data_IF_721511933935
#
_entry.id   IF_721511933935
#
_cell.length_a   1.000
_cell.length_b   1.000
_cell.length_c   1.000
_cell.angle_alpha   90.00
_cell.angle_beta   90.00
_cell.angle_gamma   90.00
#
_symmetry.space_group_name_H-M   'P 1'
#
loop_
_entity.id
_entity.type
_entity.pdbx_description
1 polymer ?
#
# COMPACT_ATOMS: atom_id res chain seq x y z
N UNK A 1 37.38 -4.46 -13.92
CA UNK A 1 36.65 -5.19 -13.06
C UNK A 1 35.38 -4.70 -14.05
N UNK A 2 34.80 -5.97 -14.86
CA UNK A 2 33.47 -5.21 -15.31
C UNK A 2 32.28 -5.40 -14.35
N UNK A 3 31.65 -4.19 -13.92
CA UNK A 3 30.58 -4.17 -13.36
C UNK A 3 29.30 -4.87 -14.64
N UNK A 4 29.07 -5.98 -13.91
CA UNK A 4 27.88 -6.59 -14.20
C UNK A 4 26.57 -5.49 -13.94
N UNK A 5 26.60 -5.05 -14.81
CA UNK A 5 25.20 -4.54 -14.98
C UNK A 5 24.18 -5.42 -15.12
N UNK A 6 23.79 -6.08 -14.30
CA UNK A 6 22.23 -6.95 -13.51
C UNK A 6 21.22 -6.30 -14.23
N UNK A 7 20.65 -7.38 -15.10
CA UNK A 7 19.55 -6.58 -15.84
C UNK A 7 18.02 -6.58 -14.71
N UNK A 8 18.33 -5.64 -14.45
CA UNK A 8 16.85 -5.57 -13.09
C UNK A 8 15.39 -5.82 -13.51
N UNK A 9 15.24 -5.81 -14.90
CA UNK A 9 13.72 -5.94 -15.43
C UNK A 9 13.92 -7.63 -15.77
N UNK A 10 14.72 -8.55 -15.07
CA UNK A 10 14.33 -9.89 -15.11
C UNK A 10 13.25 -10.13 -13.24
N UNK A 11 11.82 -10.75 -13.78
CA UNK A 11 11.30 -11.30 -12.57
C UNK A 11 12.17 -11.70 -11.34
N UNK A 12 11.74 -11.11 -10.18
CA UNK A 12 12.54 -11.35 -9.10
C UNK A 12 13.66 -11.09 -8.80
N UNK A 13 14.61 -10.08 -9.68
CA UNK A 13 15.31 -9.08 -9.12
C UNK A 13 15.26 -8.28 -8.16
N UNK A 14 15.98 -8.50 -7.18
CA UNK A 14 15.59 -7.41 -5.75
C UNK A 14 16.34 -5.95 -6.07
N UNK A 15 15.14 -5.08 -6.37
CA UNK A 15 15.56 -3.37 -7.08
C UNK A 15 15.88 -2.88 -5.55
N UNK A 16 15.48 -3.02 -4.52
CA UNK A 16 15.43 -2.37 -2.97
C UNK A 16 14.56 -3.19 -1.74
N UNK A 17 15.78 -3.21 -1.28
CA UNK A 17 15.80 -3.70 0.33
C UNK A 17 15.85 -3.04 1.48
N UNK A 18 15.58 -3.71 2.54
CA UNK A 18 15.77 -3.31 4.27
C UNK A 18 16.39 -4.85 4.41
N UNK A 19 17.51 -4.41 5.47
CA UNK A 19 18.02 -5.91 5.60
C UNK A 19 18.76 -5.70 7.36
N UNK A 20 17.72 -6.21 8.25
CA UNK A 20 17.32 -5.92 9.82
C UNK A 20 17.73 -4.43 10.21
N UNK A 21 16.94 -3.63 9.25
CA UNK A 21 17.04 -2.36 9.33
C UNK A 21 15.76 -1.60 10.32
N UNK A 22 16.69 -0.66 11.32
CA UNK A 22 16.01 -0.28 12.63
C UNK A 22 15.73 1.04 12.47
N UNK A 23 14.82 2.24 12.45
CA UNK A 23 15.09 3.67 12.83
C UNK A 23 14.25 4.34 14.32
N UNK A 24 15.31 5.02 14.92
CA UNK A 24 14.66 5.23 15.84
C UNK A 24 14.58 6.38 16.07
N UNK A 25 13.75 7.79 16.30
CA UNK A 25 13.74 8.97 16.08
C UNK A 25 13.90 9.27 18.00
N UNK A 26 14.61 10.63 18.38
CA UNK A 26 14.91 11.59 19.48
C UNK A 26 16.07 10.22 20.20
N UNK A 27 16.18 10.78 21.64
CA UNK A 27 17.20 10.21 22.40
C UNK A 27 16.64 10.09 23.62
N UNK A 28 17.04 8.92 24.65
CA UNK A 28 16.12 8.56 25.98
C UNK A 28 15.47 8.13 25.99
N UNK A 29 14.60 8.60 26.84
CA UNK A 29 13.12 8.28 27.20
C UNK A 29 12.17 8.90 26.09
N UNK A 30 12.65 9.55 25.56
CA UNK A 30 11.95 10.51 24.29
C UNK A 30 12.15 9.70 22.90
N UNK A 31 12.61 8.44 22.97
CA UNK A 31 13.12 7.96 21.94
C UNK A 31 12.17 7.11 21.26
N UNK A 32 11.50 7.43 19.81
CA UNK A 32 10.43 6.80 19.00
C UNK A 32 10.86 5.64 18.38
N UNK A 33 10.43 3.98 18.06
CA UNK A 33 10.77 3.03 17.71
C UNK A 33 10.23 3.73 16.72
N UNK A 34 10.25 3.89 15.40
CA UNK A 34 9.19 3.91 14.27
C UNK A 34 9.28 2.49 13.22
N UNK A 35 10.81 1.72 13.46
CA UNK A 35 10.95 0.80 12.71
C UNK A 35 12.19 0.28 13.16
N UNK A 36 11.45 -1.66 13.55
CA UNK A 36 12.41 -2.22 14.70
C UNK A 36 12.56 -3.57 13.72
N UNK A 37 14.14 -4.22 13.25
CA UNK A 37 14.91 -5.34 12.96
C UNK A 37 13.81 -5.57 11.62
N UNK A 38 13.60 -4.84 10.47
CA UNK A 38 12.78 -5.01 9.40
C UNK A 38 13.23 -5.59 8.28
N UNK A 39 12.72 -6.79 7.91
CA UNK A 39 13.95 -7.34 6.52
C UNK A 39 12.73 -6.74 5.43
N UNK A 40 12.89 -6.47 4.61
CA UNK A 40 11.98 -6.20 3.15
C UNK A 40 12.73 -5.56 1.93
N UNK A 41 12.13 -6.83 1.71
CA UNK A 41 12.68 -6.83 -0.25
C UNK A 41 11.61 -6.25 -1.34
N UNK A 42 11.64 -5.54 -2.43
CA UNK A 42 11.10 -5.51 -3.49
C UNK A 42 11.57 -5.70 -5.20
N UNK A 43 10.71 -6.42 -5.64
CA UNK A 43 10.94 -7.32 -6.49
C UNK A 43 10.96 -6.48 -7.96
N UNK A 44 11.76 -6.90 -9.24
CA UNK A 44 11.28 -6.69 -10.32
C UNK A 44 9.56 -7.53 -10.70
N UNK A 45 8.76 -6.80 -11.25
CA UNK A 45 7.52 -7.43 -11.75
C UNK A 45 6.96 -7.71 -10.83
N UNK A 46 6.92 -6.78 -9.79
CA UNK A 46 6.08 -7.39 -8.91
C UNK A 46 5.40 -6.12 -8.29
N UNK A 47 4.22 -5.81 -7.52
CA UNK A 47 3.04 -4.92 -6.99
C UNK A 47 3.37 -5.31 -5.72
N UNK A 48 4.39 -4.71 -4.58
CA UNK A 48 4.13 -4.63 -3.39
C UNK A 48 3.09 -3.69 -2.75
N UNK A 49 2.09 -4.07 -1.83
CA UNK A 49 1.63 -3.73 -1.15
C UNK A 49 1.99 -3.96 0.29
N UNK A 50 2.36 -2.49 0.80
CA UNK A 50 2.79 -2.64 2.82
C UNK A 50 1.82 -1.75 3.27
N UNK A 51 1.45 -2.48 4.37
CA UNK A 51 -0.09 -2.20 4.66
C UNK A 51 -0.15 -2.05 6.10
N UNK A 52 -0.64 -1.45 7.11
CA UNK A 52 -0.36 -1.27 8.16
C UNK A 52 -1.43 0.11 9.14
N UNK A 53 -1.73 0.40 10.66
CA UNK A 53 -2.16 1.65 11.31
C UNK A 53 -1.24 2.81 10.71
N UNK A 54 -1.70 3.73 11.53
CA UNK A 54 -1.10 4.92 10.95
C UNK A 54 -0.21 4.29 12.48
N UNK A 55 1.15 4.98 12.37
CA UNK A 55 2.27 4.98 13.09
C UNK A 55 2.67 3.88 13.16
N UNK A 56 2.28 2.73 12.11
CA UNK A 56 3.00 1.65 12.15
C UNK A 56 4.41 1.60 11.69
N UNK A 57 5.19 2.79 11.05
CA UNK A 57 6.24 2.61 10.62
C UNK A 57 6.51 2.88 8.75
N UNK A 58 4.91 2.59 8.10
CA UNK A 58 5.57 2.34 6.91
C UNK A 58 6.04 3.66 6.38
N UNK A 59 5.68 5.38 6.00
CA UNK A 59 6.33 6.07 5.78
C UNK A 59 7.81 5.92 5.98
N UNK A 60 8.28 5.61 7.52
CA UNK A 60 9.81 5.87 7.60
C UNK A 60 10.59 4.40 7.10
N UNK A 61 9.80 3.54 6.80
CA UNK A 61 10.75 1.96 6.02
C UNK A 61 10.52 2.20 4.56
N UNK A 62 9.33 3.15 3.80
CA UNK A 62 9.63 4.14 2.94
C UNK A 62 10.92 5.01 2.54
N UNK A 63 10.67 5.70 3.65
CA UNK A 63 12.15 6.59 3.54
C UNK A 63 13.32 6.32 3.69
N UNK A 64 13.27 5.36 4.34
CA UNK A 64 14.58 4.31 4.55
C UNK A 64 15.38 3.92 3.22
N UNK A 65 13.87 3.42 2.28
CA UNK A 65 14.26 2.54 1.17
C UNK A 65 14.54 3.39 -0.57
N UNK A 66 14.08 5.14 -0.30
CA UNK A 66 14.38 6.34 -1.05
C UNK A 66 15.50 6.85 -0.72
N UNK A 67 16.23 6.45 0.27
CA UNK A 67 17.07 7.87 0.70
C UNK A 67 17.04 8.71 1.77
N UNK A 68 15.34 8.70 1.84
CA UNK A 68 15.21 10.22 2.40
C UNK A 68 15.79 10.27 4.29
N UNK A 69 15.54 8.99 4.85
CA UNK A 69 16.41 8.89 6.02
C UNK A 69 17.49 7.56 5.89
N UNK A 70 18.23 7.56 6.87
CA UNK A 70 18.91 6.26 6.89
C UNK A 70 18.38 5.90 8.22
N UNK A 71 18.75 4.38 8.69
CA UNK A 71 18.63 3.31 9.30
C UNK A 71 19.73 3.67 10.54
N UNK A 72 19.26 3.42 11.47
CA UNK A 72 19.55 3.83 12.41
C UNK A 72 20.73 2.67 12.55
N UNK A 73 20.21 1.26 12.65
CA UNK A 73 20.70 -0.17 12.72
C UNK A 73 20.24 -1.04 11.04
N UNK A 74 21.14 -1.56 11.00
CA UNK A 74 20.91 -2.53 10.02
C UNK A 74 21.13 -1.47 8.12
N UNK A 75 20.83 -2.06 7.58
CA UNK A 75 21.24 -1.64 5.87
C UNK A 75 19.68 -1.73 4.81
N UNK A 76 19.74 -0.14 4.02
CA UNK A 76 18.73 -0.04 3.09
C UNK A 76 19.42 -0.56 2.11
N UNK A 77 19.05 -0.64 0.51
CA UNK A 77 19.78 -0.91 -0.78
C UNK A 77 18.52 -0.39 -1.67
N UNK A 78 19.15 0.35 -2.42
CA UNK A 78 18.44 0.65 -3.61
C UNK A 78 19.38 0.46 -5.16
N UNK A 79 18.74 -0.67 -5.64
CA UNK A 79 19.31 -1.41 -6.57
C UNK A 79 21.01 -1.84 -6.49
N UNK A 80 21.09 -2.17 -4.90
CA UNK A 80 22.21 -2.99 -4.64
C UNK A 80 23.10 -1.37 -4.19
N UNK A 81 22.90 -0.59 -3.89
CA UNK A 81 23.93 0.68 -3.40
C UNK A 81 23.07 1.56 -2.72
N UNK A 82 23.68 2.23 -1.72
CA UNK A 82 22.90 3.17 -0.58
C UNK A 82 21.63 3.98 -1.58
N UNK A 83 20.69 4.46 -1.37
CA UNK A 83 19.63 4.65 -1.23
C UNK A 83 19.86 6.29 -1.93
N UNK A 84 20.74 7.10 -0.70
CA UNK A 84 21.32 8.20 -1.08
C UNK A 84 22.25 8.02 -2.62
N UNK A 85 22.66 7.63 -3.26
CA UNK A 85 23.44 7.46 -4.19
C UNK A 85 22.35 7.98 -5.65
N UNK A 86 22.78 9.13 -6.72
CA UNK A 86 21.88 9.54 -7.38
C UNK A 86 21.77 8.64 -8.48
N UNK A 87 22.61 7.94 -8.91
CA UNK A 87 22.79 6.89 -10.11
C UNK A 87 21.26 5.74 -9.47
N UNK A 88 21.51 5.51 -8.48
CA UNK A 88 20.39 4.47 -7.87
C UNK A 88 18.53 5.67 -7.88
N UNK A 89 19.06 6.78 -7.15
CA UNK A 89 18.02 7.73 -7.42
C UNK A 89 17.28 7.55 -8.35
N UNK A 90 17.83 8.00 -9.68
CA UNK A 90 17.45 8.45 -11.05
C UNK A 90 16.82 7.35 -11.48
N UNK A 91 16.85 5.87 -11.23
CA UNK A 91 16.08 5.06 -11.54
C UNK A 91 14.69 4.61 -11.19
N UNK A 92 14.65 5.41 -10.02
CA UNK A 92 13.29 5.37 -9.06
C UNK A 92 12.16 6.19 -9.52
N UNK A 93 10.94 6.40 -9.14
CA UNK A 93 10.18 7.39 -8.93
C UNK A 93 9.39 6.95 -7.56
N UNK A 94 9.24 8.44 -7.30
CA UNK A 94 8.32 8.17 -6.25
C UNK A 94 7.51 9.79 -6.17
N UNK A 95 6.26 8.85 -5.61
CA UNK A 95 4.98 9.56 -5.47
C UNK A 95 4.94 9.85 -3.42
N UNK A 96 4.59 11.04 -3.10
CA UNK A 96 4.53 11.67 -2.07
C UNK A 96 3.02 11.95 -1.29
N UNK A 97 2.58 11.72 -0.35
CA UNK A 97 1.49 11.93 0.43
C UNK A 97 1.29 13.24 0.19
N UNK A 98 2.53 14.12 0.77
CA UNK A 98 2.56 15.61 0.18
C UNK A 98 3.75 15.85 -0.71
N UNK A 99 3.43 17.04 -1.21
CA UNK A 99 4.19 17.69 -2.65
C UNK A 99 4.80 19.03 -2.12
N UNK A 100 5.52 19.44 -1.84
CA UNK A 100 6.09 20.66 -2.03
C UNK A 100 6.11 21.34 -3.49
N UNK A 101 5.55 21.25 -4.28
CA UNK A 101 5.14 21.13 -5.82
C UNK A 101 4.46 22.90 -5.50
N UNK A 102 5.28 23.78 -6.12
CA UNK A 102 4.73 24.97 -6.34
C UNK A 102 3.31 24.96 -6.90
N UNK A 103 2.20 26.32 -6.19
CA UNK A 103 0.58 26.63 -6.75
C UNK A 103 0.55 26.98 -7.85
N UNK A 104 2.03 27.79 -8.14
CA UNK A 104 1.94 28.95 -9.13
C UNK A 104 2.30 28.10 -10.93
N UNK A 105 2.98 27.39 -10.39
CA UNK A 105 3.51 26.55 -11.87
C UNK A 105 2.28 26.06 -12.68
N UNK A 106 2.57 25.52 -13.91
CA UNK A 106 1.33 24.69 -14.96
C UNK A 106 2.18 23.53 -14.84
N UNK A 107 1.18 22.62 -14.97
CA UNK A 107 1.73 21.24 -15.00
C UNK A 107 2.36 20.75 -15.97
N UNK A 108 2.47 21.91 -17.39
CA UNK A 108 3.75 21.28 -18.47
C UNK A 108 4.37 21.60 -17.78
N UNK A 109 4.70 22.76 -17.18
CA UNK A 109 5.92 23.44 -16.82
C UNK A 109 6.77 22.04 -15.66
N UNK A 110 5.95 21.55 -14.27
CA UNK A 110 6.55 20.98 -13.78
C UNK A 110 7.15 19.56 -14.27
N UNK A 111 5.70 19.01 -15.54
CA UNK A 111 6.75 18.04 -15.65
C UNK A 111 7.69 17.86 -16.62
N UNK A 112 7.91 19.40 -17.24
CA UNK A 112 9.32 19.45 -18.02
C UNK A 112 10.64 19.81 -16.98
N UNK A 113 10.16 20.17 -15.85
CA UNK A 113 11.46 20.62 -15.15
C UNK A 113 11.70 19.54 -14.48
N UNK A 114 10.95 18.32 -13.95
CA UNK A 114 11.18 16.92 -13.17
C UNK A 114 11.96 15.91 -14.11
N UNK A 115 11.27 16.52 -15.63
CA UNK A 115 12.08 15.51 -16.59
C UNK A 115 13.61 15.73 -16.51
N UNK A 116 13.65 17.28 -17.04
CA UNK A 116 15.02 17.66 -16.73
C UNK A 116 16.31 17.05 -16.32
N UNK A 117 15.59 16.68 -14.64
CA UNK A 117 16.76 15.44 -14.00
C UNK A 117 16.89 14.53 -13.95
N UNK A 118 16.32 13.97 -15.00
CA UNK A 118 16.92 12.94 -15.92
C UNK A 118 17.55 12.69 -17.20
N UNK A 119 18.74 12.05 -17.16
CA UNK A 119 19.30 11.82 -18.32
C UNK A 119 18.85 11.20 -19.67
N UNK A 120 17.80 9.90 -19.43
CA UNK A 120 17.14 9.78 -20.48
C UNK A 120 15.08 9.80 -19.69
N UNK A 121 14.68 11.00 -20.07
CA UNK A 121 13.44 10.89 -19.35
C UNK A 121 12.03 10.34 -19.94
N UNK A 122 10.98 9.94 -20.22
CA UNK A 122 10.37 9.54 -20.84
C UNK A 122 9.49 10.77 -21.56
N UNK A 123 9.60 10.40 -22.84
CA UNK A 123 8.24 11.62 -23.77
C UNK A 123 7.31 12.49 -23.06
N UNK A 124 7.21 13.58 -23.19
CA UNK A 124 6.18 14.41 -22.52
C UNK A 124 4.76 13.69 -23.25
N UNK A 125 4.63 13.62 -23.64
CA UNK A 125 2.98 12.72 -23.86
C UNK A 125 2.99 11.59 -23.56
N UNK A 126 4.05 10.83 -23.34
CA UNK A 126 4.05 9.58 -23.03
C UNK A 126 3.66 9.79 -21.59
N UNK A 127 4.43 10.64 -20.55
CA UNK A 127 4.06 10.70 -19.14
C UNK A 127 2.73 11.74 -19.43
N UNK A 128 2.01 12.66 -19.71
CA UNK A 128 0.58 13.05 -19.70
C UNK A 128 -0.14 11.79 -19.68
N UNK A 129 -0.16 11.09 -21.07
CA UNK A 129 -0.97 9.57 -21.24
C UNK A 129 -1.20 8.95 -19.66
N UNK A 130 -0.04 8.79 -19.56
CA UNK A 130 -0.07 7.54 -18.74
C UNK A 130 -0.74 8.14 -16.94
N UNK A 131 -0.32 9.22 -16.75
CA UNK A 131 -1.14 10.25 -15.58
C UNK A 131 -2.64 10.82 -16.02
N UNK A 132 -3.04 10.62 -17.05
CA UNK A 132 -3.99 11.33 -17.40
C UNK A 132 -4.48 12.41 -17.36
N UNK A 133 -3.32 13.15 -17.83
CA UNK A 133 -3.24 14.54 -17.44
C UNK A 133 -3.89 15.32 -18.77
N UNK A 134 -3.77 14.55 -20.11
CA UNK A 134 -4.11 14.99 -21.11
C UNK A 134 -5.82 16.64 -21.21
N UNK A 135 -5.29 17.68 -21.00
CA UNK A 135 -5.83 18.60 -21.08
C UNK A 135 -5.86 19.64 -19.88
N UNK A 136 -5.06 18.88 -19.80
CA UNK A 136 -4.09 20.02 -18.26
C UNK A 136 -2.62 20.78 -18.07
N UNK A 137 -2.04 20.38 -18.87
CA UNK A 137 -0.99 21.12 -19.32
C UNK A 137 -0.70 22.39 -18.99
N UNK A 138 -2.21 23.19 -19.58
CA UNK A 138 -1.67 24.55 -19.27
C UNK A 138 -1.75 25.18 -17.88
N UNK A 139 -2.61 24.46 -16.85
CA UNK A 139 -3.49 24.39 -15.70
C UNK A 139 -2.35 25.17 -14.68
N UNK A 140 -2.38 25.95 -14.06
CA UNK A 140 -1.88 25.70 -12.48
C UNK A 140 -2.50 24.79 -11.28
N UNK A 141 -1.37 24.47 -10.88
CA UNK A 141 -1.33 23.56 -10.32
C UNK A 141 -2.03 23.74 -8.95
N UNK A 142 -1.97 24.75 -8.49
CA UNK A 142 -2.97 25.09 -7.28
C UNK A 142 -4.53 25.13 -7.59
N UNK A 143 -4.91 25.72 -8.72
CA UNK A 143 -6.17 25.69 -9.54
C UNK A 143 -6.80 23.65 -9.75
N UNK A 144 -6.18 23.29 -9.53
CA UNK A 144 -6.12 21.41 -9.72
C UNK A 144 -7.53 20.82 -8.44
N UNK A 145 -8.02 20.07 -8.83
CA UNK A 145 -8.94 19.52 -7.66
C UNK A 145 -7.67 18.16 -7.48
N UNK A 146 -8.14 17.91 -5.90
CA UNK A 146 -7.27 17.16 -5.21
C UNK A 146 -6.61 15.49 -5.76
N UNK A 147 -7.98 14.84 -6.68
CA UNK A 147 -7.52 13.99 -7.69
C UNK A 147 -6.62 14.30 -9.02
N UNK A 148 -7.12 15.74 -9.49
CA UNK A 148 -5.94 15.94 -10.87
C UNK A 148 -4.53 16.32 -9.95
N UNK A 149 -3.97 17.10 -8.90
CA UNK A 149 -2.41 16.86 -7.98
C UNK A 149 -2.79 15.48 -8.05
N UNK A 150 -2.90 14.68 -7.39
CA UNK A 150 -3.03 13.74 -7.07
C UNK A 150 -2.11 12.57 -8.58
N UNK A 151 -2.70 13.32 -9.80
CA UNK A 151 -2.20 12.89 -11.12
C UNK A 151 -0.83 13.37 -11.54
N UNK A 152 -1.19 14.84 -11.13
CA UNK A 152 0.11 15.59 -11.70
C UNK A 152 1.05 15.17 -10.80
N UNK A 153 1.35 14.35 -9.25
CA UNK A 153 2.11 14.18 -8.42
C UNK A 153 2.55 12.51 -9.25
N UNK A 154 1.95 11.41 -9.66
CA UNK A 154 1.84 10.86 -10.39
C UNK A 154 2.66 10.62 -11.44
N UNK A 155 2.27 11.67 -12.81
CA UNK A 155 2.98 11.93 -13.37
C UNK A 155 4.56 12.62 -13.42
N UNK A 156 4.85 12.86 -12.17
CA UNK A 156 6.35 13.48 -11.72
C UNK A 156 7.07 12.28 -11.55
N UNK A 157 6.35 11.03 -10.89
CA UNK A 157 6.92 9.85 -10.07
C UNK A 157 7.34 9.24 -12.04
N UNK A 158 6.83 9.17 -12.81
CA UNK A 158 7.16 8.73 -14.00
C UNK A 158 8.07 9.19 -14.73
N UNK A 159 8.07 10.50 -14.91
CA UNK A 159 9.23 11.56 -16.12
C UNK A 159 11.01 10.90 -15.99
N UNK A 160 11.24 10.02 -15.12
CA UNK A 160 12.13 9.64 -15.41
C UNK A 160 11.83 8.14 -15.72
N UNK A 161 11.67 7.86 -16.48
CA UNK A 161 11.11 6.33 -16.90
C UNK A 161 11.60 5.10 -15.44
N UNK A 162 10.99 5.46 -14.57
CA UNK A 162 11.69 4.71 -13.45
C UNK A 162 11.29 2.71 -13.75
N UNK A 163 12.19 2.60 -12.80
CA UNK A 163 12.57 0.59 -13.09
C UNK A 163 11.66 0.18 -11.32
N UNK A 164 11.47 1.15 -10.81
CA UNK A 164 10.79 1.20 -9.15
C UNK A 164 9.99 2.21 -9.24
N UNK A 165 8.90 2.20 -8.69
CA UNK A 165 8.05 3.10 -8.49
C UNK A 165 7.49 3.01 -7.12
N UNK A 166 8.09 4.00 -5.84
CA UNK A 166 6.87 4.36 -4.92
C UNK A 166 5.65 5.26 -4.96
N UNK A 167 4.85 4.63 -4.29
CA UNK A 167 3.11 5.62 -4.12
C UNK A 167 2.80 5.53 -2.85
N UNK A 168 2.53 6.57 -2.86
CA UNK A 168 2.14 6.73 -0.56
C UNK A 168 0.47 7.17 -0.83
N UNK A 169 -0.39 6.38 -0.51
CA UNK A 169 -1.40 6.76 -0.40
C UNK A 169 -2.07 7.37 -2.14
N UNK A 170 -1.83 6.79 -3.11
CA UNK A 170 -2.14 7.15 -4.12
C UNK A 170 -3.73 7.46 -4.81
N UNK A 171 -4.67 6.81 -3.91
CA UNK A 171 -6.23 6.90 -4.66
C UNK A 171 -7.31 7.85 -3.43
N UNK A 172 -6.17 8.44 -2.46
CA UNK A 172 -7.05 9.16 -1.87
C UNK A 172 -7.90 10.27 -2.44
N UNK A 173 -9.17 11.09 -2.31
CA UNK A 173 -10.00 11.82 -2.43
C UNK A 173 -9.97 11.14 -3.96
N UNK A 174 -9.78 10.42 -4.94
CA UNK A 174 -10.01 10.22 -6.47
C UNK A 174 -11.39 9.33 -6.06
N UNK A 175 -11.87 9.80 -7.14
CA UNK A 175 -13.15 9.20 -7.25
C UNK A 175 -13.31 7.90 -8.15
N UNK A 176 -14.05 6.87 -8.29
CA UNK A 176 -14.38 5.20 -8.70
C UNK A 176 -13.44 5.17 -10.17
N UNK A 177 -13.59 6.60 -11.06
CA UNK A 177 -13.27 6.06 -12.28
C UNK A 177 -11.68 6.33 -12.39
N UNK A 178 -11.01 7.33 -12.11
CA UNK A 178 -10.03 7.83 -12.00
C UNK A 178 -9.16 6.67 -10.89
N UNK A 179 -9.74 6.12 -10.18
CA UNK A 179 -8.92 5.23 -8.88
C UNK A 179 -8.71 4.03 -9.91
N UNK A 180 -9.70 3.35 -10.75
CA UNK A 180 -9.71 2.16 -11.74
C UNK A 180 -8.50 2.49 -12.80
N UNK A 181 -8.28 3.53 -13.39
CA UNK A 181 -7.56 4.08 -14.13
C UNK A 181 -6.09 3.95 -13.53
N UNK A 182 -5.92 4.66 -12.35
CA UNK A 182 -5.01 4.50 -11.70
C UNK A 182 -4.09 3.10 -11.57
N UNK A 183 -5.23 2.37 -10.89
CA UNK A 183 -4.75 0.37 -11.11
C UNK A 183 -4.28 0.06 -12.15
N UNK A 184 -5.22 0.11 -13.38
CA UNK A 184 -4.58 -0.46 -13.98
C UNK A 184 -3.15 0.44 -14.52
N UNK A 185 -2.93 1.69 -14.47
CA UNK A 185 -1.76 2.01 -15.03
C UNK A 185 -0.40 1.30 -13.74
N UNK A 186 -0.29 0.67 -12.57
CA UNK A 186 0.09 0.84 -11.91
C UNK A 186 0.32 -0.92 -11.79
N UNK A 187 -0.71 -1.89 -12.22
CA UNK A 187 -0.96 -3.70 -12.93
C UNK A 187 0.35 -2.80 -14.17
N UNK A 188 -0.07 -2.21 -15.33
CA UNK A 188 0.73 -2.18 -16.34
C UNK A 188 2.27 -2.51 -16.01
N UNK A 189 3.02 -0.73 -15.50
CA UNK A 189 4.27 -0.91 -14.78
C UNK A 189 4.37 -2.15 -14.43
N UNK A 190 3.82 -2.64 -13.12
CA UNK A 190 4.40 -3.95 -12.77
C UNK A 190 4.64 -5.30 -13.89
N UNK A 191 3.35 -5.21 -14.72
CA UNK A 191 3.60 -6.42 -15.69
C UNK A 191 4.39 -5.98 -16.95
N UNK A 192 5.16 -4.90 -17.01
CA UNK A 192 6.04 -4.54 -17.93
C UNK A 192 7.60 -4.32 -17.58
N UNK A 193 7.63 -5.01 -15.92
CA UNK A 193 8.94 -5.72 -15.48
C UNK A 193 9.20 -4.69 -14.46
N UNK A 194 8.82 -3.55 -14.20
CA UNK A 194 8.91 -2.26 -12.97
C UNK A 194 8.69 -3.49 -11.61
N UNK A 195 9.17 -2.62 -10.57
CA UNK A 195 8.63 -2.74 -8.81
C UNK A 195 7.92 -1.91 -8.98
N UNK A 196 6.93 -2.00 -8.15
CA UNK A 196 5.56 -1.02 -7.39
C UNK A 196 5.46 -0.95 -6.23
N UNK A 197 5.91 -0.27 -5.07
CA UNK A 197 5.67 -0.35 -4.00
C UNK A 197 4.24 0.44 -3.45
N UNK A 198 3.48 0.27 -3.10
CA UNK A 198 1.99 0.92 -2.40
C UNK A 198 1.79 0.93 -1.24
N UNK A 199 1.70 1.79 -0.64
CA UNK A 199 1.13 2.51 0.86
C UNK A 199 -0.45 2.48 0.60
N UNK A 200 -0.81 1.82 1.22
CA UNK A 200 -2.71 2.55 1.29
C UNK A 200 -3.11 2.35 2.84
N UNK A 201 -4.38 2.80 3.27
CA UNK A 201 -4.96 2.20 3.58
C UNK A 201 -5.97 1.67 3.51
N UNK A 202 -6.70 1.74 2.22
CA UNK A 202 -7.80 0.90 1.39
C UNK A 202 -7.24 -0.26 1.12
N UNK A 203 -7.74 -1.43 2.02
CA UNK A 203 -7.45 -2.85 1.71
C UNK A 203 -8.15 -3.52 0.54
N UNK A 204 -8.96 -2.96 0.13
CA UNK A 204 -9.84 -3.54 -0.98
C UNK A 204 -8.60 -2.63 -2.08
N UNK A 205 -8.08 -2.09 -2.42
CA UNK A 205 -6.87 -1.80 -3.14
C UNK A 205 -5.45 -2.60 -3.03
N UNK A 206 -5.20 -2.98 -2.11
CA UNK A 206 -4.20 -3.94 -1.88
C UNK A 206 -4.63 -5.00 -2.11
N UNK A 207 -6.28 -5.99 -2.19
CA UNK A 207 -6.45 -6.83 -2.09
C UNK A 207 -6.41 -6.93 -3.34
N UNK A 208 -7.04 -6.08 -4.59
CA UNK A 208 -7.34 -6.10 -6.13
C UNK A 208 -5.68 -5.96 -7.13
N UNK A 209 -5.15 -5.39 -6.23
CA UNK A 209 -3.59 -4.94 -7.09
C UNK A 209 -2.32 -5.60 -6.48
N UNK A 210 -1.89 -6.19 -5.12
CA UNK A 210 -0.68 -6.57 -4.39
C UNK A 210 -0.72 -8.06 -4.93
N UNK A 211 0.36 -8.27 -5.45
CA UNK A 211 1.02 -9.67 -5.97
C UNK A 211 1.56 -10.01 -4.20
N UNK A 212 2.28 -9.14 -3.41
CA UNK A 212 2.62 -9.42 -2.43
C UNK A 212 2.25 -8.15 -1.45
N UNK A 213 1.36 -8.83 -0.22
CA UNK A 213 1.73 -7.62 1.39
C UNK A 213 2.57 -7.41 2.20
N UNK A 214 2.66 -6.91 2.89
CA UNK A 214 3.75 -6.86 3.92
C UNK A 214 2.89 -6.34 5.07
N UNK A 215 2.48 -6.31 5.98
CA UNK A 215 1.92 -5.26 6.97
C UNK A 215 2.62 -5.28 8.33
N UNK A 216 3.08 -4.32 8.38
CA UNK A 216 3.58 -3.83 9.19
C UNK A 216 2.70 -3.14 10.58
N UNK A 217 2.97 -3.51 11.88
CA UNK A 217 2.35 -3.03 13.10
C UNK A 217 3.34 -2.65 13.97
N UNK A 218 3.81 -1.41 14.62
CA UNK A 218 4.66 -1.33 15.70
C UNK A 218 5.93 -1.22 15.30
N UNK A 219 6.35 -0.88 14.10
CA UNK A 219 7.54 -0.70 13.31
C UNK A 219 8.16 -2.00 13.06
N UNK A 220 7.10 -3.16 13.07
CA UNK A 220 7.51 -4.42 12.76
C UNK A 220 6.80 -5.15 11.35
N UNK A 221 7.29 -5.89 11.03
CA UNK A 221 6.56 -6.87 9.55
C UNK A 221 6.19 -7.97 10.83
N UNK A 222 4.57 -8.32 10.72
CA UNK A 222 3.42 -8.83 11.74
C UNK A 222 2.81 -10.19 10.52
N UNK A 223 3.00 -9.85 8.86
CA UNK A 223 2.87 -10.62 8.20
C UNK A 223 2.96 -10.18 6.62
N UNK A 224 3.54 -11.07 6.05
CA UNK A 224 3.62 -11.44 4.58
C UNK A 224 3.33 -12.75 3.43
N UNK A 225 3.13 -12.29 2.53
CA UNK A 225 3.08 -13.45 1.23
C UNK A 225 1.61 -12.64 0.00
N UNK A 226 1.14 -13.31 -0.47
CA UNK A 226 -0.20 -13.17 -1.38
C UNK A 226 -1.53 -12.82 -0.77
N UNK A 227 -2.08 -11.85 -1.13
CA UNK A 227 -3.42 -11.46 -0.45
C UNK A 227 -4.12 -12.41 -0.04
N UNK A 228 -4.07 -13.81 -0.45
CA UNK A 228 -4.61 -14.93 -0.29
C UNK A 228 -4.13 -15.62 0.84
N UNK A 229 -2.96 -15.58 1.08
CA UNK A 229 -2.17 -16.18 2.14
C UNK A 229 -2.43 -15.20 3.04
N UNK A 230 -2.10 -13.90 3.14
CA UNK A 230 -2.31 -12.97 4.09
C UNK A 230 -3.71 -13.66 4.91
N UNK A 231 -5.13 -13.36 3.94
CA UNK A 231 -6.06 -13.93 4.26
C UNK A 231 -6.38 -15.33 4.81
N UNK A 232 -5.50 -16.02 4.58
CA UNK A 232 -5.31 -17.26 5.15
C UNK A 232 -4.96 -17.43 6.44
N UNK A 233 -3.92 -16.49 7.24
CA UNK A 233 -3.75 -16.51 8.37
C UNK A 233 -4.50 -16.25 9.51
N UNK A 234 -5.81 -16.30 9.23
CA UNK A 234 -6.90 -15.53 10.25
C UNK A 234 -7.58 -16.76 9.75
N UNK A 235 -7.92 -17.70 10.64
CA UNK A 235 -9.06 -18.99 10.41
C UNK A 235 -10.31 -18.88 10.96
N UNK A 236 -11.09 -19.10 10.07
CA UNK A 236 -12.33 -19.03 10.33
C UNK A 236 -13.50 -18.79 8.61
N UNK A 237 -14.63 -17.87 8.66
CA UNK A 237 -15.54 -17.71 7.85
C UNK A 237 -16.21 -16.13 8.38
N UNK A 238 -16.35 -15.73 7.09
CA UNK A 238 -17.18 -14.18 7.12
C UNK A 238 -18.31 -14.79 6.85
N UNK A 239 -19.90 -14.54 7.72
CA UNK A 239 -21.16 -14.98 7.73
C UNK A 239 -21.45 -13.52 7.28
N UNK A 240 -22.34 -13.07 6.37
CA UNK A 240 -23.18 -11.51 6.36
C UNK A 240 -24.39 -12.40 5.68
N UNK A 241 -25.78 -11.21 6.63
CA UNK A 241 -26.91 -11.40 6.75
C UNK A 241 -27.70 -10.50 7.06
N UNK A 242 -28.66 -9.63 6.34
CA UNK A 242 -29.70 -9.30 7.33
C UNK A 242 -30.47 -9.53 8.11
N UNK A 243 -30.61 -9.19 9.63
CA UNK A 243 -30.78 -9.88 10.46
C UNK A 243 -31.35 -8.50 11.81
N UNK A 244 -32.51 -9.07 12.65
CA UNK A 244 -32.64 -8.32 13.36
C UNK A 244 -32.07 -8.70 14.98
N UNK A 245 -31.14 -9.01 14.98
CA UNK A 245 -30.38 -9.88 16.11
C UNK A 245 -28.97 -9.05 16.29
N UNK A 246 -28.69 -8.00 17.54
CA UNK A 246 -28.19 -7.46 17.78
C UNK A 246 -26.87 -7.91 17.63
N UNK A 247 -25.72 -6.97 16.89
CA UNK A 247 -24.26 -7.53 16.98
C UNK A 247 -24.05 -7.86 18.60
N UNK A 248 -24.50 -7.09 19.52
CA UNK A 248 -23.98 -7.25 20.78
C UNK A 248 -24.07 -8.84 21.82
N UNK A 249 -25.39 -9.02 20.88
CA UNK A 249 -25.91 -10.47 21.33
C UNK A 249 -24.67 -11.57 20.53
N UNK A 250 -24.87 -11.35 19.08
CA UNK A 250 -24.36 -12.15 18.53
C UNK A 250 -22.52 -12.06 19.27
N UNK A 251 -21.79 -11.14 19.55
CA UNK A 251 -20.69 -11.31 19.90
C UNK A 251 -20.13 -11.76 21.11
N UNK A 252 -21.27 -12.69 21.73
CA UNK A 252 -21.14 -13.58 22.84
C UNK A 252 -20.93 -14.60 22.78
N UNK A 253 -21.30 -15.00 21.58
CA UNK A 253 -21.61 -16.84 21.07
C UNK A 253 -20.14 -17.27 20.57
N UNK A 254 -19.89 -18.49 21.14
CA UNK A 254 -18.24 -19.01 21.61
C UNK A 254 -17.47 -19.01 20.18
N UNK A 255 -18.04 -19.36 19.16
CA UNK A 255 -17.44 -19.18 17.89
C UNK A 255 -17.27 -17.82 16.85
N UNK A 256 -17.90 -16.70 17.35
CA UNK A 256 -17.78 -15.29 17.08
C UNK A 256 -16.40 -14.40 17.54
N UNK A 257 -15.87 -14.19 17.05
CA UNK A 257 -14.77 -13.21 17.25
C UNK A 257 -14.68 -12.04 16.87
N UNK A 258 -15.39 -11.19 15.90
CA UNK A 258 -16.13 -10.01 15.81
C UNK A 258 -17.64 -10.17 15.12
N UNK A 259 -18.34 -9.04 15.73
CA UNK A 259 -19.50 -8.59 14.95
C UNK A 259 -19.75 -7.50 14.73
N UNK A 260 -20.13 -7.40 13.72
CA UNK A 260 -20.71 -5.45 13.31
C UNK A 260 -21.99 -5.42 12.23
N UNK A 261 -22.50 -4.28 12.80
CA UNK A 261 -24.00 -4.27 12.56
C UNK A 261 -23.97 -2.71 11.28
N UNK A 262 -24.77 -2.68 10.45
CA UNK A 262 -24.38 -1.71 8.94
C UNK A 262 -25.94 -1.86 9.28
N UNK A 263 -26.55 -1.07 9.55
CA UNK A 263 -28.34 -0.48 9.59
C UNK A 263 -29.25 -2.24 9.51
N UNK A 264 -29.51 -2.90 8.46
CA UNK A 264 -30.07 -4.25 8.80
C UNK A 264 -29.15 -5.34 8.28
N UNK A 265 -27.68 -5.09 7.96
CA UNK A 265 -26.65 -5.88 7.56
C UNK A 265 -26.01 -6.45 9.25
N UNK A 266 -25.85 -7.64 9.14
CA UNK A 266 -25.19 -8.22 10.10
C UNK A 266 -23.58 -8.47 9.95
N UNK A 267 -22.85 -8.31 10.19
CA UNK A 267 -21.34 -9.19 9.73
C UNK A 267 -20.35 -9.75 10.89
N UNK A 268 -20.16 -10.88 10.53
CA UNK A 268 -19.82 -12.09 11.78
C UNK A 268 -18.88 -12.25 10.92
N UNK A 269 -17.36 -12.42 11.96
CA UNK A 269 -15.87 -13.09 11.43
C UNK A 269 -16.26 -14.47 12.62
N UNK A 270 -16.34 -15.62 12.35
CA UNK A 270 -16.70 -16.61 13.27
C UNK A 270 -15.42 -17.92 12.82
N UNK A 271 -15.18 -18.21 13.83
CA UNK A 271 -14.09 -19.73 13.84
C UNK A 271 -14.92 -20.78 12.74
N UNK A 272 -16.34 -21.03 13.55
CA UNK A 272 -16.78 -22.49 12.64
C UNK A 272 -18.30 -21.65 12.32
N UNK A 273 -18.84 -21.72 11.12
CA UNK A 273 -19.85 -21.09 10.23
C UNK A 273 -21.29 -21.53 10.95
N UNK A 274 -21.07 -23.07 10.61
CA UNK A 274 -22.12 -23.99 10.81
C UNK A 274 -23.14 -24.16 12.25
N UNK A 275 -22.48 -24.12 13.37
CA UNK A 275 -23.30 -23.97 14.60
C UNK A 275 -23.80 -22.10 14.41
N UNK A 276 -23.19 -20.90 14.27
CA UNK A 276 -22.96 -19.76 14.40
C UNK A 276 -24.68 -19.37 13.45
N UNK A 277 -24.47 -20.20 12.04
CA UNK A 277 -25.86 -19.53 11.08
C UNK A 277 -26.81 -20.82 11.43
N UNK A 278 -26.94 -21.97 12.40
CA UNK A 278 -27.90 -22.48 12.62
C UNK A 278 -28.50 -21.55 14.15
N UNK A 279 -27.72 -21.01 14.92
CA UNK A 279 -28.23 -20.57 16.05
C UNK A 279 -28.81 -18.76 15.66
N UNK A 280 -28.18 -18.24 14.65
CA UNK A 280 -28.83 -17.13 13.72
C UNK A 280 -30.74 -17.23 13.43
N UNK A 281 -30.20 -18.50 12.98
CA UNK A 281 -31.62 -19.06 11.99
C UNK A 281 -32.46 -19.52 12.82
N UNK A 282 -32.54 -19.85 14.22
CA UNK A 282 -33.40 -20.21 15.00
C UNK A 282 -33.66 -19.12 16.26
N UNK A 283 -33.05 -18.05 16.42
CA UNK A 283 -33.35 -16.71 17.11
C UNK A 283 -34.40 -16.00 15.84
N UNK A 284 -33.77 -15.96 14.89
CA UNK A 284 -34.15 -14.48 13.82
C UNK A 284 -35.29 -15.47 12.49
N UNK A 285 -35.89 -15.66 12.49
CA UNK A 285 -36.46 -16.50 11.01
C UNK A 285 -36.89 -15.61 9.91
N UNK A 286 -36.56 -14.19 10.13
CA UNK A 286 -36.73 -13.47 9.30
C UNK A 286 -34.79 -13.40 8.53
N UNK A 287 -34.30 -13.40 8.30
CA UNK A 287 -32.84 -14.02 8.11
C UNK A 287 -32.94 -13.78 6.78
N UNK A 288 -32.60 -13.22 6.23
CA UNK A 288 -32.19 -12.95 4.51
C UNK A 288 -30.91 -12.46 4.17
N UNK A 289 -30.77 -12.91 2.84
CA UNK A 289 -29.27 -12.79 2.08
C UNK A 289 -28.14 -12.96 2.79
N UNK A 290 -28.07 -14.10 3.41
CA UNK A 290 -26.86 -15.03 4.24
C UNK A 290 -26.13 -15.39 3.12
N UNK A 291 -24.84 -15.07 3.34
CA UNK A 291 -23.76 -15.58 2.72
C UNK A 291 -22.52 -16.10 3.64
N UNK A 292 -22.04 -17.19 3.14
CA UNK A 292 -20.54 -17.66 3.90
C UNK A 292 -19.16 -17.44 3.39
N UNK A 293 -18.53 -17.05 3.18
CA UNK A 293 -17.08 -16.84 2.45
C UNK A 293 -15.76 -16.67 3.31
N UNK A 294 -15.01 -16.91 2.43
CA UNK A 294 -14.04 -16.82 3.62
C UNK A 294 -13.61 -15.29 3.87
N UNK A 295 -12.35 -15.28 5.00
CA UNK A 295 -12.22 -13.79 5.98
C UNK A 295 -12.08 -12.63 4.24
N UNK A 296 -11.95 -11.73 4.50
CA UNK A 296 -11.24 -10.41 3.70
C UNK A 296 -10.10 -9.59 4.25
N UNK A 297 -9.59 -9.12 3.63
CA UNK A 297 -8.07 -8.58 3.81
C UNK A 297 -8.34 -7.80 5.09
N UNK A 298 -9.77 -7.19 5.12
CA UNK A 298 -9.74 -6.55 6.13
C UNK A 298 -9.85 -7.30 7.81
N UNK A 299 -10.77 -8.21 7.46
CA UNK A 299 -10.64 -9.29 8.74
C UNK A 299 -9.15 -9.77 8.72
N UNK A 300 -8.62 -10.15 8.50
CA UNK A 300 -7.23 -10.59 8.34
C UNK A 300 -6.55 -9.45 8.73
N UNK A 301 -6.69 -8.04 8.43
CA UNK A 301 -5.69 -6.99 8.99
C UNK A 301 -5.65 -6.33 10.42
N UNK A 302 -7.54 -6.35 10.40
CA UNK A 302 -7.74 -6.23 12.14
C UNK A 302 -7.59 -7.34 12.89
N UNK A 303 -7.38 -8.68 12.93
CA UNK A 303 -7.03 -9.66 13.53
C UNK A 303 -5.76 -9.80 14.10
N UNK A 304 -4.93 -9.57 13.17
CA UNK A 304 -3.46 -9.08 13.24
C UNK A 304 -3.18 -8.19 13.82
N UNK A 305 -3.66 -6.98 13.58
CA UNK A 305 -3.13 -5.93 14.32
C UNK A 305 -3.62 -5.76 16.06
N UNK A 306 -4.82 -6.08 16.01
CA UNK A 306 -5.68 -6.13 17.49
C UNK A 306 -4.77 -7.99 18.17
N UNK A 307 -4.71 -8.76 17.95
CA UNK A 307 -3.37 -9.33 18.50
C UNK A 307 -1.90 -9.29 19.14
N UNK A 308 -1.38 -8.45 18.30
CA UNK A 308 -0.08 -7.45 18.77
C UNK A 308 -0.39 -6.13 19.39
N UNK A 309 -1.54 -5.94 20.33
CA UNK A 309 -1.97 -4.90 20.74
C UNK A 309 -2.15 -5.43 22.91
N UNK A 310 -2.77 -7.34 22.21
CA UNK A 310 -3.09 -8.08 23.65
C UNK A 310 -1.70 -8.78 24.14
N UNK A 311 -0.94 -8.89 22.72
CA UNK A 311 0.85 -9.66 23.35
C UNK A 311 1.77 -8.88 24.03
N UNK A 312 1.69 -7.55 24.27
CA UNK A 312 2.04 -6.32 24.21
C UNK A 312 1.71 -5.93 25.87
#
# INVERSE_FOLDING_TARGET
MTDRLTDTRLPGVVLAELLGASKTFGTGAAAVHAVADVDLAVRAGELLAVLGPNGAGKTTALSMLTGLSTPTSGTARLFGRDPRDLAARQRMGVMLQSSGVPDTLRVGELLTAFRGYYPAPLPFASVVEAAGLRGLENRLFGTLSGGQQRRVLFGIALCGDPELVFVDEPTTGLDAEVRRTLWATLRDLAGSGRGVVLTTHYLEEADALADRIVVLNQGRVIAEGSPSHVKSLVPGRRISAESTVAAAEVSRWAAVHHAVRDGSRLELLVSEAEPVVRELLARDRSVTGLTVTEPTLEDAFLTLTNWTEKAA
#
